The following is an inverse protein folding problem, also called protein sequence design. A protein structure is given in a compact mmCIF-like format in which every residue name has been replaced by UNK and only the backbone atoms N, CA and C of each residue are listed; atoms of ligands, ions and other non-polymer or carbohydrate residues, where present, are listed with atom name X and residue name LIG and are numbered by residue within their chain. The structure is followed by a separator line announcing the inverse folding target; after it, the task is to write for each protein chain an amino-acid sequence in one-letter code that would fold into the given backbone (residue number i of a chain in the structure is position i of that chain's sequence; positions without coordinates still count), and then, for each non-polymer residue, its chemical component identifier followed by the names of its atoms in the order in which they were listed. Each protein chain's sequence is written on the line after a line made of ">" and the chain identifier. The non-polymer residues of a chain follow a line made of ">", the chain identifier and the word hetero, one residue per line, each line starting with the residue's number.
data_IF_151894518803
#
_entry.id   IF_151894518803
#
_cell.length_a   1.000
_cell.length_b   1.000
_cell.length_c   1.000
_cell.angle_alpha   90.00
_cell.angle_beta   90.00
_cell.angle_gamma   90.00
#
_symmetry.space_group_name_H-M   'P 1'
#
loop_
_entity.id
_entity.type
_entity.pdbx_description
1 polymer ?
#
# COMPACT_ATOMS: atom_id res chain seq x y z
N UNK A 1 29.36 -22.58 -4.06
CA UNK A 1 28.93 -24.39 -4.68
C UNK A 1 28.16 -23.70 -5.75
N UNK A 2 27.94 -23.77 -6.68
CA UNK A 2 27.08 -24.07 -7.70
C UNK A 2 25.32 -24.94 -7.14
N UNK A 3 24.48 -23.62 -7.21
CA UNK A 3 23.13 -23.59 -6.15
C UNK A 3 22.24 -25.02 -7.33
N UNK A 4 22.11 -26.17 -6.43
CA UNK A 4 21.04 -27.37 -7.23
C UNK A 4 20.03 -26.47 -7.62
N UNK A 5 19.43 -26.86 -8.66
CA UNK A 5 18.19 -26.58 -8.99
C UNK A 5 17.13 -27.57 -8.85
N UNK A 6 17.71 -29.01 -8.68
CA UNK A 6 16.80 -30.15 -8.71
C UNK A 6 16.65 -30.85 -7.12
N UNK A 7 15.54 -31.50 -6.38
CA UNK A 7 15.96 -31.58 -5.16
C UNK A 7 16.63 -33.12 -5.25
N UNK A 8 17.79 -33.37 -4.97
CA UNK A 8 18.51 -34.68 -5.25
C UNK A 8 17.78 -35.82 -4.23
N UNK A 9 16.95 -35.23 -2.93
CA UNK A 9 16.21 -36.22 -2.38
C UNK A 9 15.15 -37.23 -3.30
N UNK A 10 14.32 -36.90 -4.37
CA UNK A 10 13.74 -37.25 -5.29
C UNK A 10 14.40 -38.00 -6.41
N UNK A 11 15.63 -38.11 -6.50
CA UNK A 11 16.01 -39.54 -7.58
C UNK A 11 16.56 -40.48 -6.59
N UNK A 12 15.94 -41.92 -7.48
CA UNK A 12 15.60 -42.77 -7.31
C UNK A 12 17.28 -43.56 -7.69
N UNK A 13 17.98 -44.59 -6.76
CA UNK A 13 19.04 -45.67 -6.66
C UNK A 13 18.43 -46.17 -8.26
N UNK A 14 19.55 -46.09 -9.76
CA UNK A 14 19.10 -46.43 -10.57
C UNK A 14 19.80 -48.20 -10.34
N UNK A 15 18.60 -49.10 -11.28
CA UNK A 15 19.00 -50.62 -11.02
C UNK A 15 20.27 -50.65 -12.18
N UNK A 16 21.56 -51.00 -11.40
CA UNK A 16 22.86 -51.28 -11.64
C UNK A 16 23.24 -52.49 -12.45
N UNK A 17 21.40 -53.55 -11.81
CA UNK A 17 21.54 -55.38 -12.37
C UNK A 17 20.81 -54.99 -13.02
N UNK A 18 19.74 -54.07 -13.85
CA UNK A 18 19.09 -53.99 -15.16
C UNK A 18 20.14 -54.73 -16.32
N UNK A 19 19.56 -55.06 -17.52
CA UNK A 19 20.32 -55.37 -18.61
C UNK A 19 20.72 -54.38 -19.28
N UNK A 20 20.71 -52.69 -18.87
CA UNK A 20 21.31 -51.48 -19.37
C UNK A 20 22.43 -51.40 -18.86
N UNK A 21 23.07 -52.08 -18.31
CA UNK A 21 24.15 -52.02 -17.38
C UNK A 21 25.20 -52.96 -17.71
N UNK A 22 24.91 -54.26 -18.32
CA UNK A 22 25.48 -55.49 -19.07
C UNK A 22 26.58 -54.93 -19.24
N UNK A 23 27.16 -54.20 -20.63
CA UNK A 23 28.16 -53.53 -21.03
C UNK A 23 28.95 -53.23 -19.94
N UNK A 24 28.86 -52.30 -18.72
CA UNK A 24 29.87 -52.14 -18.10
C UNK A 24 30.28 -53.08 -16.65
N UNK A 25 29.35 -53.99 -16.71
CA UNK A 25 29.37 -55.25 -15.76
C UNK A 25 30.22 -56.36 -16.70
N UNK A 26 30.33 -56.33 -17.32
CA UNK A 26 31.07 -57.42 -18.43
C UNK A 26 32.67 -56.94 -18.66
N UNK A 27 32.96 -55.50 -17.97
CA UNK A 27 34.34 -54.57 -18.04
C UNK A 27 34.72 -55.54 -16.80
N UNK A 28 34.32 -56.09 -15.77
CA UNK A 28 35.03 -56.55 -14.50
C UNK A 28 35.16 -58.02 -14.71
N UNK A 29 35.84 -58.06 -13.56
CA UNK A 29 36.61 -59.77 -13.38
C UNK A 29 35.28 -60.45 -12.52
N UNK A 30 34.40 -59.52 -11.64
CA UNK A 30 33.46 -60.07 -11.06
C UNK A 30 32.20 -59.45 -10.96
N UNK A 31 31.30 -59.53 -12.25
CA UNK A 31 29.96 -59.17 -12.42
C UNK A 31 28.84 -58.69 -10.91
N UNK A 32 29.42 -59.38 -9.78
CA UNK A 32 28.54 -59.11 -8.69
C UNK A 32 29.61 -57.94 -7.63
N UNK A 33 30.87 -57.64 -8.01
CA UNK A 33 31.36 -56.70 -7.42
C UNK A 33 31.10 -55.34 -7.98
N UNK A 34 30.63 -55.59 -9.46
CA UNK A 34 30.55 -54.12 -10.08
C UNK A 34 29.42 -53.41 -9.72
N UNK A 35 28.18 -54.70 -9.55
CA UNK A 35 27.09 -53.95 -8.71
C UNK A 35 27.26 -52.77 -7.82
N UNK A 36 27.67 -53.83 -6.72
CA UNK A 36 28.09 -53.39 -5.45
C UNK A 36 28.75 -51.24 -5.77
N UNK A 37 30.26 -51.98 -6.52
CA UNK A 37 30.82 -50.87 -6.50
C UNK A 37 30.22 -48.53 -7.38
N UNK A 38 29.33 -50.12 -8.11
CA UNK A 38 28.45 -48.53 -8.84
C UNK A 38 27.34 -47.87 -8.04
N UNK A 39 26.78 -48.75 -7.00
CA UNK A 39 25.66 -48.37 -6.20
C UNK A 39 26.64 -47.46 -4.74
N UNK A 40 27.48 -48.31 -4.51
CA UNK A 40 28.77 -46.99 -3.26
C UNK A 40 29.33 -45.76 -4.02
N UNK A 41 29.68 -45.74 -5.55
CA UNK A 41 30.23 -44.55 -5.64
C UNK A 41 28.64 -43.55 -6.21
N UNK A 42 27.30 -44.21 -6.88
CA UNK A 42 26.79 -43.11 -6.80
C UNK A 42 25.87 -42.69 -5.42
N UNK A 43 25.67 -44.09 -4.18
CA UNK A 43 25.23 -43.12 -2.81
C UNK A 43 26.36 -41.79 -2.42
N UNK A 44 27.41 -42.66 -2.56
CA UNK A 44 28.24 -41.45 -2.46
C UNK A 44 28.42 -40.25 -3.22
N UNK A 45 28.52 -39.92 -4.26
CA UNK A 45 27.96 -38.83 -5.29
C UNK A 45 26.19 -38.00 -4.60
N UNK A 46 25.24 -39.18 -4.62
CA UNK A 46 24.04 -38.77 -3.83
C UNK A 46 24.01 -38.13 -2.62
N UNK A 47 24.51 -38.42 -1.31
CA UNK A 47 24.88 -38.21 0.02
C UNK A 47 25.31 -36.92 -0.43
N UNK A 48 26.62 -36.57 -0.91
CA UNK A 48 27.19 -34.91 -1.34
C UNK A 48 26.33 -34.15 -1.79
N UNK A 49 25.29 -34.72 -2.89
CA UNK A 49 24.49 -33.66 -3.74
C UNK A 49 22.78 -33.25 -2.03
N UNK A 50 22.78 -34.34 -1.41
CA UNK A 50 21.87 -34.15 -0.52
C UNK A 50 22.49 -33.09 0.45
N UNK A 51 23.66 -33.09 0.68
CA UNK A 51 24.16 -32.81 2.42
C UNK A 51 24.20 -30.94 1.20
N UNK A 52 24.62 -31.12 0.26
CA UNK A 52 24.47 -29.27 -0.45
C UNK A 52 23.41 -29.07 -0.45
N UNK A 53 22.45 -29.61 -1.18
CA UNK A 53 20.62 -29.75 -0.88
C UNK A 53 20.46 -28.75 0.46
N UNK A 54 20.65 -29.61 1.18
CA UNK A 54 19.83 -29.54 2.76
C UNK A 54 20.95 -27.92 3.29
N UNK A 55 21.99 -27.93 3.07
CA UNK A 55 22.87 -26.53 3.43
C UNK A 55 22.39 -25.50 2.86
N UNK A 56 21.73 -25.73 1.67
CA UNK A 56 21.22 -24.29 0.73
C UNK A 56 19.90 -24.24 0.88
N UNK A 57 19.33 -25.24 1.75
CA UNK A 57 18.07 -25.12 2.26
C UNK A 57 18.09 -24.14 3.90
N UNK A 58 19.65 -24.20 4.76
CA UNK A 58 19.72 -24.31 5.83
C UNK A 58 19.63 -22.54 5.66
N UNK A 59 20.91 -22.58 4.74
CA UNK A 59 20.79 -20.91 4.49
C UNK A 59 20.08 -19.95 3.83
N UNK A 60 18.93 -20.23 3.23
CA UNK A 60 18.39 -19.59 3.18
C UNK A 60 16.98 -19.64 4.03
N UNK A 61 16.69 -20.98 4.80
CA UNK A 61 16.07 -20.03 6.13
C UNK A 61 16.59 -19.07 6.75
N UNK A 62 17.75 -19.62 7.33
CA UNK A 62 18.90 -18.32 8.15
C UNK A 62 18.44 -16.65 7.34
N UNK A 63 18.69 -17.20 6.23
CA UNK A 63 18.74 -15.82 5.50
C UNK A 63 16.78 -14.87 5.27
N UNK A 64 16.28 -15.91 5.48
CA UNK A 64 14.93 -15.60 5.48
C UNK A 64 14.40 -15.20 7.30
N UNK A 65 14.75 -15.57 7.97
CA UNK A 65 15.00 -15.53 9.38
C UNK A 65 15.91 -14.07 9.79
N UNK A 66 16.91 -13.82 9.42
CA UNK A 66 17.50 -12.10 9.48
C UNK A 66 17.22 -11.57 8.51
N UNK A 67 16.27 -11.83 7.85
CA UNK A 67 15.44 -10.49 7.13
C UNK A 67 14.78 -10.25 7.80
N UNK A 68 13.63 -11.23 8.74
CA UNK A 68 12.64 -10.97 9.46
C UNK A 68 12.54 -10.22 10.50
N UNK A 69 14.22 -10.90 11.04
CA UNK A 69 14.15 -10.27 12.10
C UNK A 69 14.77 -8.98 12.07
N UNK A 70 15.42 -8.39 11.13
CA UNK A 70 15.86 -6.99 10.37
C UNK A 70 14.03 -6.43 10.44
N UNK A 71 13.21 -6.78 9.71
CA UNK A 71 12.25 -6.20 9.63
C UNK A 71 11.45 -5.53 11.09
N UNK A 72 11.73 -6.66 11.78
CA UNK A 72 10.95 -6.11 13.30
C UNK A 72 11.64 -5.60 13.85
N UNK A 73 12.82 -5.48 13.96
CA UNK A 73 13.86 -4.08 14.76
C UNK A 73 13.58 -2.74 14.16
N UNK A 74 13.35 -2.98 12.14
CA UNK A 74 13.08 -1.76 11.74
C UNK A 74 11.74 -1.15 12.15
N UNK A 75 10.63 -2.08 12.28
CA UNK A 75 9.65 -1.27 12.75
C UNK A 75 9.43 -0.82 14.39
N UNK A 76 10.26 -1.73 15.31
CA UNK A 76 10.33 -1.36 16.69
C UNK A 76 11.02 0.01 16.38
N UNK A 77 12.13 0.15 16.00
CA UNK A 77 12.71 1.80 15.53
C UNK A 77 11.74 2.48 15.35
N UNK A 78 11.19 2.39 14.55
CA UNK A 78 9.78 3.51 13.73
C UNK A 78 8.97 3.84 14.61
N UNK A 79 8.16 2.35 15.46
CA UNK A 79 7.38 2.75 16.57
C UNK A 79 7.96 4.04 17.68
N UNK A 80 9.61 3.67 17.96
CA UNK A 80 9.90 4.48 19.24
C UNK A 80 10.22 5.30 18.56
N UNK A 81 10.16 6.13 17.55
CA UNK A 81 10.59 7.48 16.65
C UNK A 81 9.40 8.10 16.66
N UNK A 82 8.13 7.39 16.44
CA UNK A 82 6.82 7.88 16.30
C UNK A 82 6.20 7.73 17.65
N UNK A 83 6.86 7.18 18.58
CA UNK A 83 6.63 7.54 20.08
C UNK A 83 7.07 8.86 20.68
N UNK A 84 8.49 8.77 20.26
CA UNK A 84 9.15 10.16 21.07
C UNK A 84 8.67 11.72 20.12
N UNK A 85 8.62 11.40 18.74
CA UNK A 85 8.03 12.21 18.27
C UNK A 85 6.05 12.81 18.52
N UNK A 86 5.03 12.08 19.10
CA UNK A 86 4.06 12.15 19.80
C UNK A 86 4.37 12.70 21.39
N UNK A 87 5.51 12.24 22.15
CA UNK A 87 5.83 12.58 23.08
C UNK A 87 6.30 14.18 23.42
N UNK A 88 7.12 14.61 22.44
CA UNK A 88 7.54 16.19 22.31
C UNK A 88 6.26 16.99 21.74
N UNK A 89 5.50 16.47 21.15
CA UNK A 89 4.28 17.20 20.17
C UNK A 89 3.47 17.45 21.37
N UNK A 90 3.28 16.80 22.72
CA UNK A 90 2.40 16.87 24.04
C UNK A 90 3.23 17.36 25.00
N UNK A 91 4.66 17.50 24.85
CA UNK A 91 5.59 18.71 26.18
C UNK A 91 4.70 20.14 25.31
N UNK A 92 5.70 20.22 24.16
CA UNK A 92 5.11 21.05 23.06
C UNK A 92 3.86 22.03 23.72
N UNK A 93 2.30 21.03 23.34
CA UNK A 93 1.36 21.63 23.64
C UNK A 93 1.07 22.05 25.27
N UNK A 94 1.64 21.42 26.16
CA UNK A 94 1.40 21.79 27.47
C UNK A 94 2.49 23.07 27.68
N UNK A 95 3.28 23.53 27.28
CA UNK A 95 3.77 24.82 27.17
C UNK A 95 2.97 25.77 26.34
N UNK A 96 2.18 25.41 25.62
CA UNK A 96 1.54 26.49 24.83
C UNK A 96 0.91 27.12 25.90
N UNK A 97 0.78 28.64 25.42
CA UNK A 97 0.09 29.68 26.82
C UNK A 97 -1.31 29.77 26.13
N UNK A 98 -2.12 29.41 27.09
CA UNK A 98 -3.54 29.36 27.51
C UNK A 98 -3.89 31.26 26.53
N UNK A 99 -4.95 30.71 25.48
CA UNK A 99 -5.29 31.87 24.91
C UNK A 99 -6.09 32.75 25.72
N UNK A 100 -6.21 33.93 25.54
CA UNK A 100 -6.85 35.06 26.38
C UNK A 100 -8.38 34.47 26.11
N UNK A 101 -9.40 34.32 27.23
CA UNK A 101 -10.74 34.49 26.96
C UNK A 101 -11.57 35.55 26.06
N UNK A 102 -12.09 35.04 24.77
CA UNK A 102 -12.42 36.24 24.00
C UNK A 102 -13.89 36.36 24.15
N UNK A 103 -14.49 37.20 24.62
CA UNK A 103 -15.71 37.69 25.03
C UNK A 103 -16.32 37.76 23.90
N UNK A 104 -16.92 36.51 23.77
CA UNK A 104 -18.04 36.01 22.79
C UNK A 104 -19.54 36.93 22.31
N UNK A 105 -19.40 38.18 23.60
CA UNK A 105 -20.74 39.11 23.71
C UNK A 105 -20.77 40.46 22.86
N UNK A 106 -19.52 40.38 22.27
CA UNK A 106 -19.52 41.61 21.00
C UNK A 106 -20.11 41.23 19.75
N UNK A 107 -20.34 39.70 19.42
CA UNK A 107 -20.50 39.31 17.67
C UNK A 107 -22.09 38.97 17.80
N UNK A 108 -22.90 39.59 19.09
CA UNK A 108 -24.77 39.53 19.04
C UNK A 108 -25.03 40.97 18.59
N UNK A 109 -24.69 42.30 17.85
CA UNK A 109 -25.34 43.06 17.61
C UNK A 109 -25.02 43.15 16.04
N UNK A 110 -24.72 42.31 15.10
CA UNK A 110 -24.79 42.84 13.91
C UNK A 110 -24.88 41.24 13.03
N UNK A 111 -26.04 40.74 13.09
CA UNK A 111 -26.40 39.43 12.44
C UNK A 111 -27.98 39.23 12.64
N UNK A 112 -28.40 39.19 11.62
CA UNK A 112 -30.14 39.37 11.63
C UNK A 112 -30.30 37.54 11.64
N UNK A 113 -31.03 37.20 12.07
CA UNK A 113 -31.42 35.66 12.06
C UNK A 113 -32.45 35.05 10.68
N UNK A 114 -32.57 35.81 10.05
CA UNK A 114 -33.09 35.14 8.38
C UNK A 114 -31.78 34.56 7.39
N UNK A 115 -30.80 34.40 7.64
CA UNK A 115 -29.68 34.44 7.00
C UNK A 115 -29.39 33.10 7.10
N UNK A 116 -29.34 31.98 7.30
CA UNK A 116 -29.32 30.57 8.17
C UNK A 116 -29.59 29.75 7.18
N UNK A 117 -30.78 29.35 6.49
CA UNK A 117 -31.24 28.42 5.80
C UNK A 117 -30.89 28.31 4.39
N UNK A 118 -30.79 29.83 3.70
CA UNK A 118 -30.23 30.10 2.47
C UNK A 118 -29.04 30.03 1.81
N UNK A 119 -28.20 29.78 3.01
CA UNK A 119 -26.57 28.98 2.31
C UNK A 119 -26.58 27.92 1.36
N UNK A 120 -27.36 27.27 1.95
CA UNK A 120 -27.40 25.42 1.03
C UNK A 120 -28.12 25.50 0.38
N UNK A 121 -29.14 26.51 -0.39
CA UNK A 121 -29.84 26.15 -1.52
C UNK A 121 -29.63 27.31 -1.84
N UNK A 122 -29.25 28.41 -2.25
CA UNK A 122 -28.84 29.44 -3.02
C UNK A 122 -27.96 29.58 -4.15
N UNK A 123 -27.49 28.43 -4.45
CA UNK A 123 -26.51 28.92 -5.35
C UNK A 123 -27.08 28.89 -6.97
N UNK A 124 -27.87 28.99 -7.22
CA UNK A 124 -28.89 29.04 -8.15
C UNK A 124 -29.23 31.10 -8.40
N UNK A 125 -28.37 31.67 -7.85
CA UNK A 125 -27.79 32.72 -8.66
C UNK A 125 -27.19 32.70 -9.52
N UNK A 126 -27.17 33.56 -11.57
CA UNK A 126 -26.80 33.41 -12.17
C UNK A 126 -25.26 33.35 -11.97
N UNK A 127 -24.03 32.61 -12.10
CA UNK A 127 -22.86 32.69 -11.27
C UNK A 127 -21.96 32.05 -13.03
N UNK A 128 -22.76 32.61 -13.94
CA UNK A 128 -22.36 32.59 -15.08
C UNK A 128 -21.59 33.83 -15.46
N UNK A 129 -22.12 35.02 -14.69
CA UNK A 129 -21.75 36.30 -14.52
C UNK A 129 -21.21 36.84 -13.57
N UNK A 130 -20.43 35.99 -12.83
CA UNK A 130 -19.59 36.24 -11.55
C UNK A 130 -18.35 36.22 -11.93
N UNK A 131 -17.19 37.01 -11.58
CA UNK A 131 -15.75 36.93 -11.45
C UNK A 131 -15.44 36.79 -10.35
N UNK A 132 -14.12 35.92 -10.05
CA UNK A 132 -13.30 36.05 -9.07
C UNK A 132 -11.90 36.45 -9.27
N UNK A 133 -11.10 37.10 -8.50
CA UNK A 133 -9.91 37.36 -8.59
C UNK A 133 -9.03 36.40 -8.48
N UNK A 134 -8.01 35.88 -9.31
CA UNK A 134 -7.11 34.87 -9.67
C UNK A 134 -6.08 35.57 -9.30
N UNK A 135 -4.51 34.94 -8.96
CA UNK A 135 -3.14 35.63 -9.18
C UNK A 135 -2.77 34.60 -10.34
N UNK A 136 -1.86 35.68 -10.78
CA UNK A 136 -1.82 35.06 -12.44
C UNK A 136 0.31 35.08 -12.36
N UNK A 137 1.02 35.09 -13.02
CA UNK A 137 2.52 35.01 -13.18
C UNK A 137 2.36 36.71 -12.99
N UNK A 138 1.32 37.87 -13.62
CA UNK A 138 1.77 38.85 -14.41
C UNK A 138 1.18 39.92 -13.57
N UNK A 139 0.24 39.08 -12.09
CA UNK A 139 -0.44 40.24 -11.61
C UNK A 139 -1.92 39.29 -11.15
N UNK A 140 -2.91 40.30 -10.73
CA UNK A 140 -4.24 39.53 -10.37
C UNK A 140 -5.44 40.00 -11.66
N UNK A 141 -5.64 38.88 -12.17
CA UNK A 141 -6.68 38.69 -13.10
C UNK A 141 -8.19 38.17 -12.74
N UNK A 142 -9.07 38.63 -13.17
CA UNK A 142 -10.41 38.64 -13.33
C UNK A 142 -11.11 36.95 -14.00
N UNK A 143 -11.65 35.93 -13.62
CA UNK A 143 -11.57 34.96 -14.02
C UNK A 143 -12.94 34.37 -13.48
N UNK A 144 -14.00 34.09 -14.76
CA UNK A 144 -15.02 33.12 -14.54
C UNK A 144 -15.16 32.45 -13.01
N UNK A 145 -16.61 32.70 -12.11
CA UNK A 145 -16.55 31.79 -11.21
C UNK A 145 -17.09 30.15 -11.65
N UNK A 146 -17.12 30.21 -12.75
CA UNK A 146 -17.90 29.09 -13.69
C UNK A 146 -16.33 28.25 -13.81
N UNK A 147 -15.32 29.11 -13.94
CA UNK A 147 -13.68 28.39 -14.58
C UNK A 147 -13.25 27.54 -13.06
N UNK A 148 -13.59 27.43 -11.93
CA UNK A 148 -13.34 27.15 -10.71
C UNK A 148 -14.04 26.13 -10.63
N UNK A 149 -15.56 25.84 -11.07
CA UNK A 149 -16.56 25.34 -10.36
C UNK A 149 -16.49 23.52 -11.11
N UNK A 150 -16.08 22.90 -10.38
CA UNK A 150 -16.05 21.08 -10.85
C UNK A 150 -17.04 21.21 -11.85
N UNK A 151 -17.55 20.45 -13.45
CA UNK A 151 -18.03 20.11 -13.51
C UNK A 151 -19.91 19.48 -13.10
N UNK A 152 -20.94 19.96 -13.78
CA UNK A 152 -22.28 19.11 -13.04
C UNK A 152 -22.29 18.31 -13.29
N UNK A 153 -21.43 17.20 -14.07
CA UNK A 153 -21.73 15.93 -13.97
C UNK A 153 -20.81 15.31 -13.25
N UNK A 154 -19.85 15.81 -12.31
CA UNK A 154 -18.34 15.54 -11.60
C UNK A 154 -19.65 14.52 -10.52
N UNK A 155 -19.50 13.19 -10.47
CA UNK A 155 -19.71 12.77 -9.74
C UNK A 155 -18.34 12.39 -8.24
N UNK A 156 -18.97 12.66 -6.84
CA UNK A 156 -17.77 12.88 -5.33
C UNK A 156 -17.47 11.23 -5.53
N UNK A 157 -16.01 11.18 -4.95
CA UNK A 157 -15.54 10.08 -4.52
C UNK A 157 -15.97 9.15 -3.94
N UNK A 158 -17.18 9.82 -2.91
CA UNK A 158 -17.84 9.14 -1.75
C UNK A 158 -19.30 8.29 -2.21
N UNK A 159 -19.44 8.77 -3.60
CA UNK A 159 -20.74 8.17 -4.19
C UNK A 159 -20.24 6.97 -5.66
N UNK A 160 -19.18 7.18 -5.58
CA UNK A 160 -18.88 6.09 -7.11
C UNK A 160 -19.29 4.45 -6.35
N UNK A 161 -19.88 3.94 -7.35
CA UNK A 161 -19.28 2.91 -7.79
C UNK A 161 -18.45 2.12 -7.77
N UNK A 162 -17.90 0.33 -7.21
CA UNK A 162 -16.72 0.21 -7.13
C UNK A 162 -16.71 -0.04 -8.83
N UNK A 163 -16.92 -0.77 -9.47
CA UNK A 163 -16.41 -0.16 -11.03
C UNK A 163 -16.31 0.59 -11.34
N UNK A 164 -16.53 1.87 -11.22
CA UNK A 164 -16.20 3.41 -11.12
C UNK A 164 -15.04 3.66 -10.62
N UNK A 165 -14.93 2.91 -9.37
CA UNK A 165 -13.60 3.52 -8.92
C UNK A 165 -12.26 3.06 -9.48
N UNK A 166 -12.42 1.67 -9.99
CA UNK A 166 -12.00 0.63 -10.30
C UNK A 166 -11.08 1.02 -11.80
N UNK A 167 -12.44 1.82 -12.83
CA UNK A 167 -11.80 2.56 -14.09
C UNK A 167 -11.34 3.97 -13.61
N UNK A 168 -11.77 5.05 -12.43
CA UNK A 168 -10.94 5.62 -12.55
C UNK A 168 -9.93 5.75 -11.67
N UNK A 169 -9.30 4.59 -11.21
CA UNK A 169 -8.26 4.83 -10.39
C UNK A 169 -7.09 4.28 -11.72
N UNK A 170 -7.17 3.54 -12.41
CA UNK A 170 -6.36 3.55 -13.64
C UNK A 170 -5.78 4.93 -14.81
N UNK A 171 -7.12 5.38 -14.79
CA UNK A 171 -7.28 7.00 -15.49
C UNK A 171 -6.38 7.78 -14.46
N UNK A 172 -6.36 7.66 -12.96
CA UNK A 172 -5.83 8.61 -12.65
C UNK A 172 -4.10 8.60 -12.11
N UNK A 173 -3.56 7.40 -11.95
CA UNK A 173 -2.29 7.35 -11.85
C UNK A 173 -1.72 7.61 -13.38
N UNK A 174 -2.46 6.82 -14.62
CA UNK A 174 -1.76 7.64 -15.80
C UNK A 174 -1.58 9.28 -15.78
N UNK A 175 -2.56 9.71 -15.54
CA UNK A 175 -2.73 11.20 -15.68
C UNK A 175 -1.46 11.89 -14.48
N UNK A 176 -1.50 11.17 -13.13
CA UNK A 176 -0.47 11.51 -12.38
C UNK A 176 0.91 11.11 -12.64
N UNK A 177 1.45 10.52 -13.80
CA UNK A 177 2.43 10.10 -14.40
C UNK A 177 2.95 11.34 -15.14
N UNK A 178 2.07 11.53 -16.05
CA UNK A 178 2.06 12.24 -17.55
C UNK A 178 2.02 13.69 -16.47
N UNK A 179 1.91 13.96 -15.46
CA UNK A 179 2.05 15.22 -14.74
C UNK A 179 2.98 15.25 -13.68
N UNK A 180 4.04 14.15 -14.10
CA UNK A 180 5.38 14.14 -13.18
C UNK A 180 5.40 14.22 -11.69
N UNK A 181 4.10 13.39 -10.88
CA UNK A 181 3.96 13.38 -9.60
C UNK A 181 5.54 13.25 -9.28
N UNK A 182 5.95 13.35 -7.94
CA UNK A 182 6.74 12.34 -6.99
C UNK A 182 6.34 10.84 -7.30
N UNK A 183 7.61 10.09 -7.39
CA UNK A 183 7.35 8.49 -7.47
C UNK A 183 6.42 7.64 -6.50
N UNK A 184 7.30 7.93 -5.32
CA UNK A 184 7.12 8.22 -3.51
C UNK A 184 5.22 8.29 -3.51
N UNK A 185 4.67 9.17 -4.30
CA UNK A 185 3.03 9.75 -4.08
C UNK A 185 2.25 8.61 -5.05
N UNK A 186 3.09 8.27 -6.35
CA UNK A 186 2.58 7.40 -6.85
C UNK A 186 2.30 5.77 -6.51
N UNK A 187 3.40 5.48 -6.30
CA UNK A 187 3.44 4.26 -5.62
C UNK A 187 2.77 4.10 -4.39
N UNK A 188 2.54 5.02 -3.35
CA UNK A 188 2.10 4.98 -2.30
C UNK A 188 -0.14 4.81 -2.29
N UNK A 189 -0.19 5.98 -3.53
CA UNK A 189 -2.11 5.19 -4.18
C UNK A 189 -1.93 4.18 -4.34
N UNK A 190 -0.87 3.73 -5.38
CA UNK A 190 -0.75 2.14 -5.96
C UNK A 190 -0.91 1.18 -4.92
N UNK A 191 -0.23 1.37 -3.77
CA UNK A 191 -0.24 0.18 -2.58
C UNK A 191 -1.80 0.45 -1.96
N UNK A 192 -2.04 2.11 -2.18
CA UNK A 192 -3.35 2.08 -1.49
C UNK A 192 -4.71 1.38 -2.12
N UNK A 193 -4.66 1.38 -3.38
CA UNK A 193 -5.62 0.92 -3.72
C UNK A 193 -5.43 -0.49 -4.30
N UNK A 194 -4.54 -0.91 -4.06
CA UNK A 194 -4.16 -2.38 -3.71
C UNK A 194 -4.34 -3.29 -3.06
N UNK A 195 -4.52 -2.86 -1.77
CA UNK A 195 -4.92 -2.68 -0.28
C UNK A 195 -6.65 -2.63 -0.27
N UNK A 196 -6.93 -1.88 -0.88
CA UNK A 196 -8.45 -1.53 -0.85
C UNK A 196 -9.25 -2.39 -1.52
N UNK A 197 -8.68 -3.17 -3.17
CA UNK A 197 -9.11 -3.99 -3.30
C UNK A 197 -8.84 -5.70 -2.93
N UNK A 198 -7.65 -5.86 -2.53
CA UNK A 198 -7.67 -7.44 -1.68
C UNK A 198 -7.93 -7.43 -0.25
N UNK A 199 -8.97 -6.16 -0.09
CA UNK A 199 -9.14 -6.57 1.24
C UNK A 199 -10.90 -7.47 1.34
N UNK A 200 -10.11 -8.19 2.59
CA UNK A 200 -11.70 -8.86 3.08
C UNK A 200 -13.00 -8.52 3.10
N UNK A 201 -12.79 -7.25 3.58
CA UNK A 201 -13.90 -6.66 3.26
C UNK A 201 -15.15 -6.81 2.19
N UNK A 202 -14.41 -6.43 1.32
CA UNK A 202 -15.23 -6.69 -0.25
C UNK A 202 -16.22 -7.65 -0.01
N UNK A 203 -16.22 -8.61 0.01
CA UNK A 203 -17.08 -9.88 -0.02
C UNK A 203 -18.35 -9.69 1.58
N UNK A 204 -18.48 -8.88 1.95
CA UNK A 204 -18.47 -8.56 3.11
C UNK A 204 -20.12 -8.06 2.83
N UNK A 205 -21.05 -7.87 3.42
CA UNK A 205 -22.57 -6.94 2.96
C UNK A 205 -22.49 -5.60 3.15
N UNK A 206 -22.21 -4.58 2.27
CA UNK A 206 -22.48 -3.24 2.04
C UNK A 206 -20.42 -3.18 2.39
N UNK A 207 -19.83 -3.73 2.38
CA UNK A 207 -18.36 -3.77 2.19
C UNK A 207 -17.90 -2.85 1.17
N UNK A 208 -18.45 -3.29 -0.19
CA UNK A 208 -17.52 -1.82 -1.57
C UNK A 208 -18.15 -0.70 -1.30
N UNK A 209 -19.32 -0.53 -0.83
CA UNK A 209 -19.81 0.78 -0.01
C UNK A 209 -19.06 1.46 0.99
N UNK A 210 -18.71 0.68 1.90
CA UNK A 210 -17.75 1.01 3.11
C UNK A 210 -16.40 1.92 2.49
N UNK A 211 -15.47 0.84 1.41
CA UNK A 211 -14.28 0.72 1.29
C UNK A 211 -14.19 2.24 0.04
N UNK A 212 -15.58 2.78 -0.34
CA UNK A 212 -15.77 3.95 -1.24
C UNK A 212 -15.63 5.30 -0.13
N UNK A 213 -16.30 4.59 0.95
CA UNK A 213 -16.41 5.65 1.64
C UNK A 213 -15.02 6.50 2.62
N UNK A 214 -14.68 5.05 2.63
CA UNK A 214 -13.45 5.12 3.30
C UNK A 214 -12.11 5.71 2.44
N UNK A 215 -12.24 5.40 1.16
CA UNK A 215 -10.97 5.66 0.11
C UNK A 215 -11.61 7.04 -0.36
N UNK A 216 -12.43 7.57 0.11
CA UNK A 216 -12.56 9.28 -0.14
C UNK A 216 -12.41 10.07 0.32
N UNK A 217 -12.79 9.79 1.50
CA UNK A 217 -11.93 10.52 2.96
C UNK A 217 -10.64 10.28 3.47
N UNK A 218 -9.95 9.37 3.08
CA UNK A 218 -8.50 8.73 3.31
C UNK A 218 -7.86 9.77 2.17
N UNK A 219 -8.58 9.41 0.35
CA UNK A 219 -7.55 10.50 0.03
C UNK A 219 -7.80 11.81 -0.64
N UNK A 220 -9.22 12.51 0.88
CA UNK A 220 -9.20 13.87 1.01
C UNK A 220 -8.10 14.71 1.76
N UNK A 221 -8.41 13.92 2.78
CA UNK A 221 -7.44 13.74 4.12
C UNK A 221 -6.23 13.63 3.57
N UNK A 222 -5.08 13.04 3.00
CA UNK A 222 -3.91 12.75 2.21
C UNK A 222 -3.76 14.17 1.21
N UNK A 223 -4.70 14.35 0.55
CA UNK A 223 -4.43 15.56 -0.35
C UNK A 223 -4.39 16.87 0.63
N UNK A 224 -5.28 17.24 1.69
CA UNK A 224 -5.18 17.93 2.62
C UNK A 224 -3.75 17.99 3.32
N UNK A 225 -3.51 17.19 3.99
CA UNK A 225 -2.00 16.92 4.65
C UNK A 225 -1.17 17.48 3.36
N UNK A 226 -0.85 17.03 2.50
CA UNK A 226 0.24 17.47 1.76
C UNK A 226 0.50 19.28 1.61
N UNK A 227 -0.86 19.84 1.70
CA UNK A 227 -1.12 21.07 1.82
C UNK A 227 -0.03 21.90 2.54
N UNK A 228 0.32 21.42 3.74
CA UNK A 228 0.70 22.09 5.03
C UNK A 228 1.97 20.74 5.82
N UNK A 229 2.45 19.87 4.86
CA UNK A 229 3.62 18.83 5.39
C UNK A 229 3.78 17.86 4.59
N UNK A 230 4.35 17.34 5.00
CA UNK A 230 5.01 16.22 3.47
C UNK A 230 3.97 15.25 3.36
N UNK A 231 2.45 15.10 4.15
CA UNK A 231 1.85 14.33 3.75
C UNK A 231 2.39 12.65 5.16
N UNK A 232 0.97 12.50 5.06
CA UNK A 232 0.89 10.92 5.92
C UNK A 232 1.53 9.75 3.94
N UNK A 233 1.80 8.46 5.02
CA UNK A 233 1.65 7.79 3.77
C UNK A 233 0.25 6.86 3.74
N UNK A 234 -0.44 7.33 2.66
CA UNK A 234 -1.75 6.79 2.28
C UNK A 234 -1.81 4.92 2.14
N UNK A 235 -0.64 4.75 1.51
CA UNK A 235 -0.74 3.28 1.69
C UNK A 235 -1.38 2.38 2.41
N UNK A 236 -0.55 3.35 4.25
CA UNK A 236 -0.93 2.00 5.37
C UNK A 236 -2.44 2.89 5.61
N UNK A 237 -3.29 0.82 4.80
CA UNK A 237 -4.60 0.70 5.59
C UNK A 237 -5.18 1.59 7.12
N UNK A 238 -5.14 2.53 7.33
CA UNK A 238 -6.00 2.90 8.89
C UNK A 238 -7.17 1.98 9.43
N UNK A 239 -7.12 0.52 9.58
CA UNK A 239 -7.91 -0.33 10.51
C UNK A 239 -9.05 0.86 11.43
N UNK A 240 -8.72 1.87 11.87
CA UNK A 240 -9.56 2.58 12.92
C UNK A 240 -10.77 3.63 12.23
N UNK A 241 -10.02 3.65 11.11
CA UNK A 241 -11.09 5.06 10.08
C UNK A 241 -12.58 3.92 9.36
N UNK A 242 -11.54 2.86 8.76
CA UNK A 242 -12.40 1.62 8.29
C UNK A 242 -13.19 1.11 8.87
N UNK A 243 -13.12 0.56 10.44
CA UNK A 243 -14.24 0.04 11.44
C UNK A 243 -15.37 1.09 11.44
N UNK A 244 -15.12 2.37 11.59
CA UNK A 244 -15.76 3.92 11.29
C UNK A 244 -16.73 3.80 10.22
N UNK A 245 -16.11 3.71 9.07
CA UNK A 245 -17.31 3.95 7.91
C UNK A 245 -17.69 2.18 7.86
N UNK A 246 -17.94 1.48 8.09
CA UNK A 246 -18.74 -0.21 8.61
C UNK A 246 -19.58 0.37 9.62
N UNK A 247 -19.79 1.35 10.51
CA UNK A 247 -20.44 1.87 11.23
C UNK A 247 -21.72 2.31 10.95
N UNK A 248 -21.22 3.30 9.78
CA UNK A 248 -22.02 4.34 9.41
C UNK A 248 -22.81 3.78 8.03
N UNK A 249 -22.76 2.53 7.61
CA UNK A 249 -23.47 1.49 5.94
C UNK A 249 -24.32 1.70 6.74
#
# INVERSE_FOLDING_TARGET
>A
MPRLVNNPNLEELPDFASEDFDAVRARWDNPGEAVQALTDSWQLQHAKRVQQWEQQILEDQQAAEEVERQRLEDEERVREEEAAVEAEKREAEKKRPKAPDFDATLLRQTGSLEGRDEATDGHQASAEEAFGLAKTEHGLALRPLAAFRPSRKVIPDSQLTWRQMTMAKTSLLSEMEKAQWPERHVEALVLFFYGIENSDLRMKPYGEAALIKYQARVRKEWHDSMKHGPGFNISIMNKSILRNALTKC
#
